data_IF_397616115547
#
_entry.id   IF_397616115547
#
_cell.length_a   1.000
_cell.length_b   1.000
_cell.length_c   1.000
_cell.angle_alpha   90.00
_cell.angle_beta   90.00
_cell.angle_gamma   90.00
#
_symmetry.space_group_name_H-M   'P 1'
#
loop_
_entity.id
_entity.type
_entity.pdbx_description
1 polymer ?
#
# COMPACT_ATOMS: atom_id res chain seq x y z
N UNK A 1 -1.62 3.12 -17.05
CA UNK A 1 -1.82 2.00 -15.88
C UNK A 1 -3.13 2.56 -14.95
N UNK A 2 -3.83 1.12 -15.01
CA UNK A 2 -5.20 1.98 -13.87
C UNK A 2 -4.63 1.45 -12.97
N UNK A 3 -5.37 2.14 -11.11
CA UNK A 3 -5.19 1.98 -10.26
C UNK A 3 -5.14 0.90 -9.80
N UNK A 4 -5.67 -0.42 -10.63
CA UNK A 4 -6.01 -1.70 -10.45
C UNK A 4 -4.37 -2.14 -10.94
N UNK A 5 -4.45 -1.45 -11.83
CA UNK A 5 -2.96 -2.50 -12.50
C UNK A 5 -1.33 -2.55 -11.62
N UNK A 6 -1.53 -0.64 -11.12
CA UNK A 6 -0.84 -0.59 -9.93
C UNK A 6 -0.90 -0.93 -8.26
N UNK A 7 -1.92 -1.26 -8.40
CA UNK A 7 -2.38 -2.00 -6.85
C UNK A 7 -1.95 -3.84 -7.33
N UNK A 8 -1.92 -4.03 -8.20
CA UNK A 8 -1.29 -5.59 -8.49
C UNK A 8 -0.16 -5.78 -8.47
N UNK A 9 0.85 -4.41 -9.63
CA UNK A 9 1.98 -4.52 -9.34
C UNK A 9 2.54 -4.11 -7.71
N UNK A 10 2.06 -3.44 -6.75
CA UNK A 10 2.29 -3.07 -5.49
C UNK A 10 2.61 -4.40 -4.68
N UNK A 11 1.32 -5.33 -4.97
CA UNK A 11 1.15 -6.63 -3.83
C UNK A 11 1.87 -8.02 -4.65
N UNK A 12 2.73 -7.70 -5.79
CA UNK A 12 3.64 -8.44 -5.94
C UNK A 12 5.50 -8.34 -5.73
N UNK A 13 5.18 -7.09 -5.56
CA UNK A 13 6.56 -6.64 -4.72
C UNK A 13 6.80 -7.46 -3.33
N UNK A 14 7.84 -7.46 -3.69
CA UNK A 14 8.43 -7.79 -2.03
C UNK A 14 9.05 -7.10 -1.11
N UNK A 15 9.20 -5.93 -0.84
CA UNK A 15 9.27 -4.22 -0.63
C UNK A 15 8.87 -3.44 -0.14
N UNK A 16 8.21 -2.94 1.03
CA UNK A 16 7.19 -1.85 1.28
C UNK A 16 8.08 -0.66 0.36
N UNK A 17 9.73 -0.62 0.88
CA UNK A 17 10.59 0.42 -0.16
C UNK A 17 10.12 0.78 -1.41
N UNK A 18 10.50 -0.34 -2.12
CA UNK A 18 10.02 -0.83 -3.41
C UNK A 18 8.68 0.22 -4.09
N UNK A 19 7.71 -0.56 -3.16
CA UNK A 19 6.80 -0.13 -3.57
C UNK A 19 6.17 1.19 -3.22
N UNK A 20 7.00 2.11 -2.15
CA UNK A 20 6.60 3.62 -1.90
C UNK A 20 7.51 4.27 -3.08
N UNK A 21 8.37 3.59 -3.62
CA UNK A 21 9.43 4.21 -4.95
C UNK A 21 8.40 4.69 -5.80
N UNK A 22 8.01 3.15 -6.34
CA UNK A 22 7.19 2.81 -7.18
C UNK A 22 5.97 4.28 -7.79
N UNK A 23 5.31 4.19 -6.46
CA UNK A 23 3.98 4.84 -6.04
C UNK A 23 4.44 5.70 -6.30
N UNK A 24 5.46 7.05 -5.40
CA UNK A 24 6.44 8.29 -6.15
C UNK A 24 6.12 8.56 -7.42
N UNK A 25 6.74 7.49 -8.00
CA UNK A 25 7.37 7.87 -9.59
C UNK A 25 6.21 7.81 -10.92
N UNK A 26 5.21 6.97 -9.71
CA UNK A 26 3.84 6.71 -10.72
C UNK A 26 2.81 8.15 -10.39
N UNK A 27 3.26 9.00 -9.41
CA UNK A 27 2.43 10.47 -9.25
C UNK A 27 1.01 10.49 -9.48
N UNK A 28 0.46 9.60 -8.22
CA UNK A 28 -0.75 9.08 -8.26
C UNK A 28 -1.63 10.41 -7.62
N UNK A 29 -2.49 10.89 -7.53
CA UNK A 29 -3.29 11.73 -7.03
C UNK A 29 -4.07 11.83 -5.86
N UNK A 30 -4.32 12.63 -5.22
CA UNK A 30 -4.23 12.76 -3.66
C UNK A 30 -6.06 11.84 -3.52
N UNK A 31 -6.72 12.17 -4.12
CA UNK A 31 -8.10 12.00 -4.53
C UNK A 31 -7.55 10.37 -5.07
N UNK A 32 -7.14 9.74 -5.94
CA UNK A 32 -7.41 8.51 -6.16
C UNK A 32 -6.64 7.75 -5.34
N UNK A 33 -5.37 8.24 -4.70
CA UNK A 33 -5.07 7.47 -3.63
C UNK A 33 -6.24 7.23 -2.17
N UNK A 34 -6.95 8.15 -2.21
CA UNK A 34 -8.25 7.96 -1.05
C UNK A 34 -9.53 7.27 -1.75
N UNK A 35 -9.54 7.21 -2.98
CA UNK A 35 -10.43 6.06 -3.36
C UNK A 35 -9.96 4.91 -3.39
N UNK A 36 -8.74 4.24 -3.77
CA UNK A 36 -7.69 3.31 -3.48
C UNK A 36 -7.61 2.70 -2.00
N UNK A 37 -7.67 3.86 -0.90
CA UNK A 37 -7.93 3.53 0.63
C UNK A 37 -9.01 3.19 0.81
N UNK A 38 -10.16 3.59 0.48
CA UNK A 38 -11.25 3.37 0.46
C UNK A 38 -11.76 1.91 -0.28
N UNK A 39 -11.55 1.77 -1.05
CA UNK A 39 -11.80 0.26 -1.45
C UNK A 39 -11.04 -1.22 -0.78
N UNK A 40 -10.19 -0.76 0.05
CA UNK A 40 -9.34 -1.64 0.77
C UNK A 40 -9.60 -1.45 2.33
N UNK A 41 -10.85 -0.61 2.37
CA UNK A 41 -11.04 -0.38 3.73
C UNK A 41 -10.23 0.16 5.13
N UNK A 42 -9.00 1.15 4.45
CA UNK A 42 -7.72 1.51 4.93
C UNK A 42 -8.53 3.43 5.54
N UNK A 43 -8.45 3.40 6.60
CA UNK A 43 -8.96 4.35 7.36
C UNK A 43 -7.88 5.63 7.17
N UNK A 44 -8.37 6.47 6.53
CA UNK A 44 -7.90 7.35 6.45
C UNK A 44 -7.69 8.93 7.54
N UNK A 45 -7.43 9.66 7.86
CA UNK A 45 -7.43 10.97 8.58
C UNK A 45 -7.66 12.01 7.54
N UNK A 46 -8.85 12.73 7.67
CA UNK A 46 -9.39 14.00 6.91
C UNK A 46 -7.45 15.23 6.78
N UNK A 47 -6.86 15.51 7.68
CA UNK A 47 -5.99 15.96 7.78
C UNK A 47 -4.54 15.31 6.89
N UNK A 48 -4.50 14.04 6.87
CA UNK A 48 -3.13 13.08 6.57
C UNK A 48 -2.88 13.65 4.82
N UNK A 49 -1.40 13.64 5.05
CA UNK A 49 -0.85 13.74 4.00
C UNK A 49 -0.51 12.91 3.02
N UNK A 50 -0.47 13.30 1.90
CA UNK A 50 0.05 12.32 0.55
C UNK A 50 0.74 11.29 0.81
N UNK A 51 1.73 11.50 1.45
CA UNK A 51 3.04 10.47 2.09
C UNK A 51 2.04 9.87 3.08
N UNK A 52 1.78 10.02 4.19
CA UNK A 52 1.09 9.39 5.30
C UNK A 52 0.10 8.35 4.27
N UNK A 53 -1.07 8.97 3.51
CA UNK A 53 -1.70 8.13 2.82
C UNK A 53 -0.91 6.83 2.00
N UNK A 54 -0.16 6.90 1.82
CA UNK A 54 1.21 6.46 1.22
C UNK A 54 1.36 5.41 1.91
N UNK A 55 1.64 5.90 2.87
CA UNK A 55 2.59 4.65 3.75
C UNK A 55 1.43 3.89 4.89
N UNK A 56 0.62 4.27 4.96
CA UNK A 56 -0.86 3.38 5.58
C UNK A 56 -1.37 2.79 4.31
N UNK A 57 -1.16 2.82 2.87
CA UNK A 57 -1.92 2.33 2.04
C UNK A 57 -1.08 0.94 2.36
N UNK A 58 0.52 1.16 1.93
CA UNK A 58 1.57 0.17 2.02
C UNK A 58 1.06 -0.84 3.12
N UNK A 59 1.61 -0.17 4.49
CA UNK A 59 1.35 -0.74 5.72
C UNK A 59 0.56 -1.98 5.48
N UNK A 60 -1.11 -1.41 5.22
CA UNK A 60 -2.58 -2.37 5.74
C UNK A 60 -2.34 -3.44 4.43
N UNK A 61 -1.65 -3.23 3.32
CA UNK A 61 -1.90 -3.63 2.41
C UNK A 61 -0.43 -4.57 2.05
N UNK A 62 0.58 -4.55 1.54
CA UNK A 62 1.70 -4.97 0.95
C UNK A 62 2.79 -5.46 2.72
N UNK A 63 2.53 -4.57 3.59
CA UNK A 63 3.06 -4.72 4.78
C UNK A 63 2.36 -6.00 5.43
N UNK A 64 1.34 -5.92 5.28
CA UNK A 64 0.50 -7.26 5.89
C UNK A 64 0.74 -8.56 5.35
N UNK A 65 0.79 -8.66 4.07
CA UNK A 65 1.17 -9.77 3.33
C UNK A 65 2.46 -9.91 4.27
N UNK A 66 3.25 -9.10 3.85
CA UNK A 66 4.84 -9.61 3.72
C UNK A 66 4.95 -10.17 5.25
N UNK A 67 4.12 -9.64 6.10
CA UNK A 67 4.09 -10.10 8.21
C UNK A 67 3.77 -11.38 8.01
N UNK A 68 2.64 -11.93 7.44
CA UNK A 68 2.06 -13.16 7.29
C UNK A 68 2.52 -14.60 6.48
N UNK A 69 3.31 -13.87 5.44
CA UNK A 69 4.82 -14.69 5.08
C UNK A 69 5.80 -14.82 6.16
N UNK A 70 5.91 -13.90 6.68
CA UNK A 70 6.99 -14.20 7.70
C UNK A 70 6.76 -15.10 8.65
N UNK A 71 5.59 -14.57 9.02
CA UNK A 71 4.57 -15.42 10.79
C UNK A 71 4.47 -17.08 10.16
N UNK A 72 4.01 -17.08 8.74
CA UNK A 72 3.71 -18.60 8.73
C UNK A 72 5.06 -19.34 7.93
N UNK A 73 6.48 -18.70 7.29
CA UNK A 73 7.59 -19.11 7.00
C UNK A 73 7.77 -19.77 8.58
N UNK A 74 8.33 -19.30 9.70
CA UNK A 74 8.77 -19.13 10.63
C UNK A 74 7.84 -19.88 11.95
N UNK A 75 6.61 -19.96 12.04
CA UNK A 75 5.65 -20.47 12.58
C UNK A 75 5.55 -19.32 14.43
N UNK A 76 5.82 -17.87 13.63
CA UNK A 76 5.64 -17.18 14.81
C UNK A 76 4.51 -16.99 15.44
N UNK A 77 3.98 -17.44 16.26
CA UNK A 77 2.53 -17.31 17.16
C UNK A 77 2.77 -16.23 18.16
#
# INVERSE_FOLDING_TARGET
MTNDEMYKRIIAMTSIKTAKSFIKTYDISKSDLSKLCKKFNIFIDGKATKDDMIDRFLGETLGKKLKNKVINKYNIR
#
